data_IF_441848465277
#
_entry.id   IF_441848465277
#
_cell.length_a   1.000
_cell.length_b   1.000
_cell.length_c   1.000
_cell.angle_alpha   90.00
_cell.angle_beta   90.00
_cell.angle_gamma   90.00
#
_symmetry.space_group_name_H-M   'P 1'
#
loop_
_entity.id
_entity.type
_entity.pdbx_description
1 polymer ?
#
# COMPACT_ATOMS: atom_id res chain seq x y z
N UNK A 1 -20.51 -14.80 9.40
CA UNK A 1 -19.77 -13.23 9.73
C UNK A 1 -18.92 -13.22 8.74
N UNK A 2 -19.03 -12.05 8.13
CA UNK A 2 -17.66 -11.55 7.33
C UNK A 2 -16.52 -11.38 8.36
N UNK A 3 -15.53 -12.67 8.34
CA UNK A 3 -14.28 -11.77 9.07
C UNK A 3 -13.67 -10.63 8.07
N UNK A 4 -13.62 -9.88 9.14
CA UNK A 4 -12.74 -8.20 9.10
C UNK A 4 -11.43 -8.43 8.08
N UNK A 5 -10.90 -8.42 7.35
CA UNK A 5 -9.53 -8.42 6.67
C UNK A 5 -8.32 -7.98 7.53
N UNK A 6 -7.08 -8.31 8.07
CA UNK A 6 -5.94 -7.87 8.60
C UNK A 6 -5.44 -7.06 7.99
N UNK A 7 -4.61 -6.25 8.95
CA UNK A 7 -3.05 -5.28 8.55
C UNK A 7 -2.48 -6.08 7.25
N UNK A 8 -1.82 -7.20 7.63
CA UNK A 8 -1.01 -7.90 6.32
C UNK A 8 -2.01 -8.40 5.49
N UNK A 9 -3.37 -8.63 5.69
CA UNK A 9 -3.72 -8.95 4.22
C UNK A 9 -3.84 -8.10 3.41
N UNK A 10 -4.64 -7.11 4.16
CA UNK A 10 -4.69 -5.59 3.25
C UNK A 10 -3.20 -5.05 3.00
N UNK A 11 -1.99 -5.14 3.52
CA UNK A 11 -0.95 -4.71 3.41
C UNK A 11 -0.07 -5.48 2.16
N UNK A 12 -0.56 -6.90 1.91
CA UNK A 12 -0.09 -7.57 1.09
C UNK A 12 -1.04 -7.16 -0.51
N UNK A 13 -2.09 -6.94 -0.23
CA UNK A 13 -3.00 -6.80 -1.26
C UNK A 13 -2.40 -5.18 -2.02
N UNK A 14 -2.36 -4.47 -1.27
CA UNK A 14 -1.67 -2.56 -1.68
C UNK A 14 -0.48 -3.06 -2.24
N UNK A 15 0.59 -4.11 -1.12
CA UNK A 15 1.20 -3.87 -1.91
C UNK A 15 1.73 -4.79 -3.23
N UNK A 16 0.85 -5.58 -3.54
CA UNK A 16 0.52 -6.18 -5.48
C UNK A 16 -0.16 -5.22 -5.96
N UNK A 17 -0.69 -4.53 -5.86
CA UNK A 17 -1.68 -3.70 -6.51
C UNK A 17 -0.23 -2.19 -6.95
N UNK A 18 0.36 -1.73 -6.02
CA UNK A 18 1.60 -0.93 -6.23
C UNK A 18 2.51 -1.65 -7.34
N UNK A 19 2.93 -3.10 -6.95
CA UNK A 19 3.72 -3.72 -7.88
C UNK A 19 3.39 -4.20 -9.07
N UNK A 20 2.22 -4.34 -8.86
CA UNK A 20 1.59 -4.70 -11.03
C UNK A 20 1.71 -3.30 -11.47
N UNK A 21 1.34 -2.24 -11.02
CA UNK A 21 1.52 -1.01 -11.54
C UNK A 21 2.89 -0.38 -11.39
N UNK A 22 3.87 -0.89 -11.34
CA UNK A 22 4.81 -0.41 -10.58
C UNK A 22 5.55 0.24 -12.12
N UNK A 23 6.24 1.66 -11.93
CA UNK A 23 7.32 1.54 -13.30
C UNK A 23 5.70 2.59 -14.41
N UNK A 24 4.55 2.21 -13.84
CA UNK A 24 3.14 2.93 -15.07
C UNK A 24 2.45 3.64 -14.08
N UNK A 25 2.28 3.56 -13.00
CA UNK A 25 1.33 4.60 -12.07
C UNK A 25 2.21 4.93 -10.51
N UNK A 26 2.33 5.72 -10.40
CA UNK A 26 2.01 6.09 -8.79
C UNK A 26 0.94 6.40 -7.96
N UNK A 27 0.93 5.62 -6.93
CA UNK A 27 -0.21 5.73 -6.42
C UNK A 27 -0.16 6.38 -4.75
N UNK A 28 -1.21 7.82 -4.78
CA UNK A 28 -1.21 8.19 -3.62
C UNK A 28 -1.68 7.36 -2.29
N UNK A 29 -1.47 8.14 -1.10
CA UNK A 29 -2.23 6.98 -0.04
C UNK A 29 -3.43 6.75 -0.02
N UNK A 30 -4.06 7.91 -0.68
CA UNK A 30 -5.80 8.49 -0.43
C UNK A 30 -6.38 7.38 -2.05
N UNK A 31 -5.72 7.42 -2.87
CA UNK A 31 -6.23 6.78 -3.88
C UNK A 31 -5.99 5.03 -4.00
N UNK A 32 -4.83 4.88 -3.06
CA UNK A 32 -4.87 3.20 -2.64
C UNK A 32 -5.31 3.10 -1.54
N UNK A 33 -5.73 3.56 -0.92
CA UNK A 33 -6.63 3.61 -0.06
C UNK A 33 -8.45 3.26 0.17
N UNK A 34 -8.43 4.47 -1.43
CA UNK A 34 -10.22 4.14 -2.11
C UNK A 34 -10.17 2.46 -2.98
N UNK A 35 -9.25 2.33 -3.25
CA UNK A 35 -8.94 0.89 -4.05
C UNK A 35 -8.67 0.15 -3.34
N UNK A 36 -8.19 -0.21 -2.07
CA UNK A 36 -8.47 -1.39 -1.01
C UNK A 36 -10.14 -1.32 -0.55
N UNK A 37 -10.60 0.04 -0.35
CA UNK A 37 -11.44 -0.13 0.31
C UNK A 37 -13.11 -0.85 -0.51
N UNK A 38 -12.72 -0.57 -1.77
CA UNK A 38 -13.50 -1.10 -3.02
C UNK A 38 -12.86 -2.64 -3.06
N UNK A 39 -12.06 -2.91 -2.85
CA UNK A 39 -11.41 -4.29 -3.04
C UNK A 39 -12.12 -5.15 -2.15
N UNK A 40 -11.99 -4.62 -0.78
CA UNK A 40 -12.36 -5.37 0.16
C UNK A 40 -14.00 -5.35 0.87
N UNK A 41 -14.53 -3.99 0.23
CA UNK A 41 -16.24 -3.53 0.95
C UNK A 41 -15.74 -3.30 2.72
N UNK A 42 -16.83 -3.80 2.74
CA UNK A 42 -17.46 -4.17 4.34
C UNK A 42 -16.15 -4.40 5.20
N UNK A 43 -14.95 -5.27 4.61
CA UNK A 43 -14.17 -6.05 5.37
C UNK A 43 -12.91 -5.62 5.95
N UNK A 44 -12.77 -3.96 5.24
CA UNK A 44 -12.34 -3.03 5.32
C UNK A 44 -12.25 -1.53 5.47
N UNK A 45 -11.82 -1.03 6.85
CA UNK A 45 -11.80 0.60 7.21
C UNK A 45 -10.76 1.25 6.65
N UNK A 46 -11.29 2.89 6.69
CA UNK A 46 -10.22 3.23 6.58
C UNK A 46 -9.40 3.28 7.63
N UNK A 47 -9.38 3.30 8.60
CA UNK A 47 -8.16 2.90 9.73
C UNK A 47 -7.14 1.92 9.63
N UNK A 48 -7.91 0.56 8.71
CA UNK A 48 -6.98 -0.58 8.96
C UNK A 48 -6.35 -0.60 7.34
N UNK A 49 -7.10 0.18 6.45
CA UNK A 49 -5.72 0.61 5.47
C UNK A 49 -4.97 1.84 5.65
N UNK A 50 -4.71 3.08 6.68
CA UNK A 50 -4.29 3.38 7.10
C UNK A 50 -3.11 2.87 7.79
N UNK A 51 -3.26 1.73 8.81
CA UNK A 51 -2.48 0.89 9.19
C UNK A 51 -1.47 -0.22 8.36
N UNK A 52 -2.68 -0.70 7.28
CA UNK A 52 -1.66 -1.21 6.47
C UNK A 52 -0.66 -0.83 5.68
N UNK A 53 -0.90 1.09 5.44
CA UNK A 53 0.06 1.49 4.89
C UNK A 53 0.97 1.87 5.02
N UNK A 54 0.97 2.20 7.03
CA UNK A 54 1.97 2.35 7.65
C UNK A 54 2.99 0.84 7.91
N UNK A 55 2.19 -0.14 7.88
CA UNK A 55 2.88 -1.38 7.68
C UNK A 55 3.71 -1.88 6.36
N UNK A 56 3.33 -1.35 5.46
CA UNK A 56 4.32 -1.44 4.09
C UNK A 56 5.58 -0.76 4.32
N UNK A 57 5.31 0.51 5.11
CA UNK A 57 6.14 1.43 5.08
C UNK A 57 7.38 0.80 6.19
N UNK A 58 6.78 0.42 7.32
CA UNK A 58 7.63 0.31 9.12
C UNK A 58 8.14 -0.85 8.37
N UNK A 59 8.03 -1.94 7.43
CA UNK A 59 8.94 -3.08 7.14
C UNK A 59 9.79 -2.98 6.01
N UNK A 60 9.37 -1.39 5.56
CA UNK A 60 10.39 -1.77 3.96
C UNK A 60 9.81 -1.83 2.57
N UNK A 61 8.58 -2.83 2.91
CA UNK A 61 8.42 -2.93 1.64
C UNK A 61 7.98 -2.12 0.78
N UNK A 62 7.59 -0.93 1.11
CA UNK A 62 7.36 0.64 0.17
C UNK A 62 7.96 1.68 0.76
N UNK A 63 8.09 2.68 0.18
CA UNK A 63 8.31 4.05 0.87
C UNK A 63 7.42 5.34 0.34
N UNK A 64 7.76 6.26 1.01
CA UNK A 64 7.02 7.48 0.34
C UNK A 64 8.22 7.85 -0.07
N UNK A 65 7.68 9.00 -1.33
CA UNK A 65 8.20 10.09 -1.92
C UNK A 65 7.49 10.81 -2.89
N UNK A 66 8.05 12.36 -2.33
CA UNK A 66 7.45 13.45 -2.42
C UNK A 66 7.77 14.39 -3.71
N UNK A 67 8.51 13.64 -4.97
CA UNK A 67 8.31 14.49 -5.86
C UNK A 67 7.01 15.05 -6.77
N UNK A 68 6.75 15.91 -6.20
CA UNK A 68 6.05 16.41 -7.05
C UNK A 68 4.36 16.56 -6.40
N UNK A 69 5.14 15.55 -4.84
CA UNK A 69 3.30 15.15 -4.21
C UNK A 69 3.53 14.26 -3.55
N UNK A 70 2.81 13.65 -2.78
CA UNK A 70 3.31 12.22 -2.01
C UNK A 70 2.56 10.90 -2.48
N UNK A 71 3.72 9.94 -2.70
CA UNK A 71 3.02 9.33 -3.25
C UNK A 71 3.63 7.67 -2.55
N UNK A 72 3.21 6.71 -2.77
CA UNK A 72 3.52 5.53 -2.21
C UNK A 72 4.24 4.61 -3.44
N UNK A 73 5.49 4.26 -3.80
CA UNK A 73 5.87 3.13 -4.25
C UNK A 73 6.88 2.05 -3.89
N UNK A 74 7.19 1.52 -4.19
CA UNK A 74 8.27 0.01 -3.97
C UNK A 74 9.50 0.41 -4.15
N UNK A 75 10.29 0.75 -3.19
CA UNK A 75 11.69 1.18 -3.35
C UNK A 75 12.65 0.65 -4.48
N UNK A 76 12.99 1.51 -5.03
CA UNK A 76 13.87 0.68 -6.34
C UNK A 76 15.42 0.41 -6.06
N UNK A 77 15.12 -1.18 -6.23
CA UNK A 77 16.38 -2.27 -5.76
C UNK A 77 17.52 -1.82 -6.44
N UNK A 78 18.16 -0.26 -6.14
CA UNK A 78 19.66 -0.37 -6.98
C UNK A 78 20.18 -0.36 -5.49
N UNK A 79 20.74 -1.36 -5.04
CA UNK A 79 22.00 -1.29 -3.75
C UNK A 79 21.59 -1.91 -2.58
N UNK A 80 21.15 -2.63 -1.99
CA UNK A 80 21.36 -2.54 -0.53
C UNK A 80 21.70 -4.02 -0.98
N UNK A 81 22.90 -4.63 -1.56
CA UNK A 81 24.13 -5.69 -1.08
C UNK A 81 24.89 -4.84 -0.38
N UNK A 82 24.86 -5.14 0.90
CA UNK A 82 26.47 -4.64 1.80
C UNK A 82 26.49 -5.34 2.76
#
# INVERSE_FOLDING_TARGET
MAERATVTEVSDAMYKMIKDTAGQKKWKATDLTKAVLELFGDRCDKDLAKQAIRDLIESGRCIYTYYGGSFIEIPHKEGAEN
#
